data_IF_670116478265
#
_entry.id   IF_670116478265
#
_cell.length_a   1.000
_cell.length_b   1.000
_cell.length_c   1.000
_cell.angle_alpha   90.00
_cell.angle_beta   90.00
_cell.angle_gamma   90.00
#
_symmetry.space_group_name_H-M   'P 1'
#
loop_
_entity.id
_entity.type
_entity.pdbx_description
1 polymer ?
#
# COMPACT_ATOMS: atom_id res chain seq x y z
N UNK A 1 4.73 -0.83 -7.40
CA UNK A 1 5.45 -0.99 -5.64
C UNK A 1 5.68 -2.53 -4.71
N UNK A 2 5.04 -3.25 -5.98
CA UNK A 2 4.67 -4.91 -5.56
C UNK A 2 4.79 -4.67 -4.13
N UNK A 3 3.77 -4.23 -3.71
CA UNK A 3 3.38 -3.80 -2.03
C UNK A 3 4.17 -4.11 -0.92
N UNK A 4 5.32 -3.61 -1.37
CA UNK A 4 6.78 -3.76 -0.07
C UNK A 4 7.57 -4.92 -0.54
N UNK A 5 6.90 -6.04 -1.17
CA UNK A 5 7.55 -6.96 -1.00
C UNK A 5 9.03 -6.82 -1.95
N UNK A 6 10.33 -6.80 -1.81
CA UNK A 6 11.14 -6.88 -2.37
C UNK A 6 11.18 -7.73 -3.98
N UNK A 7 11.64 -7.18 -4.74
CA UNK A 7 11.34 -7.55 -6.48
C UNK A 7 12.43 -8.88 -6.40
N UNK A 8 13.82 -8.61 -5.64
CA UNK A 8 14.51 -9.71 -5.91
C UNK A 8 13.88 -11.10 -5.56
N UNK A 9 12.56 -11.54 -5.12
CA UNK A 9 11.92 -12.50 -4.60
C UNK A 9 11.62 -13.13 -6.13
N UNK A 10 11.71 -12.29 -7.10
CA UNK A 10 10.67 -12.65 -8.18
C UNK A 10 12.26 -13.49 -9.43
N UNK A 11 13.17 -12.83 -8.79
CA UNK A 11 14.13 -13.92 -9.45
C UNK A 11 14.12 -15.16 -9.47
N UNK A 12 13.72 -15.67 -8.75
CA UNK A 12 13.39 -17.45 -8.63
C UNK A 12 11.97 -17.35 -9.28
N UNK A 13 11.83 -17.77 -10.38
CA UNK A 13 10.57 -18.11 -11.08
C UNK A 13 9.47 -18.34 -10.93
N UNK A 14 10.23 -19.97 -9.73
CA UNK A 14 9.01 -20.37 -8.97
C UNK A 14 8.91 -20.08 -7.61
N UNK A 15 8.54 -18.59 -7.36
CA UNK A 15 8.85 -18.43 -6.10
C UNK A 15 6.79 -18.28 -6.02
N UNK A 16 6.54 -18.41 -4.96
CA UNK A 16 5.35 -18.05 -4.85
C UNK A 16 4.86 -17.83 -3.50
N UNK A 17 4.33 -16.29 -3.68
CA UNK A 17 4.22 -15.39 -2.75
C UNK A 17 3.31 -15.11 -1.79
N UNK A 18 3.00 -14.99 -0.37
CA UNK A 18 1.60 -14.57 0.33
C UNK A 18 1.41 -16.23 0.46
N UNK A 19 1.96 -17.33 0.32
CA UNK A 19 1.33 -18.60 1.11
C UNK A 19 2.53 -19.45 2.27
N UNK A 20 1.65 -20.65 2.53
CA UNK A 20 2.93 -21.64 2.54
C UNK A 20 4.18 -22.27 1.84
N UNK A 21 4.37 -21.78 0.91
CA UNK A 21 5.82 -21.74 0.09
C UNK A 21 7.12 -21.69 1.16
N UNK A 22 8.03 -22.89 1.05
CA UNK A 22 9.00 -22.95 2.79
C UNK A 22 9.88 -21.77 1.91
N UNK A 23 10.31 -21.67 1.11
CA UNK A 23 11.77 -20.70 -0.07
C UNK A 23 10.89 -19.15 0.52
N UNK A 24 9.76 -19.07 0.57
CA UNK A 24 9.01 -17.77 0.14
C UNK A 24 8.62 -17.58 2.17
N UNK A 25 8.58 -18.20 3.01
CA UNK A 25 8.18 -18.65 4.28
C UNK A 25 10.00 -18.42 4.93
N UNK A 26 10.75 -18.48 4.64
CA UNK A 26 11.85 -18.59 5.01
C UNK A 26 12.53 -16.99 4.72
N UNK A 27 12.63 -16.57 3.88
CA UNK A 27 12.53 -14.73 3.80
C UNK A 27 11.87 -14.24 4.36
N UNK A 28 10.74 -14.53 4.74
CA UNK A 28 9.73 -14.15 5.81
C UNK A 28 9.93 -14.12 7.00
N UNK A 29 11.17 -15.54 7.44
CA UNK A 29 11.27 -15.23 8.79
C UNK A 29 12.28 -14.58 9.17
N UNK A 30 13.23 -14.38 7.36
CA UNK A 30 14.65 -13.58 7.91
C UNK A 30 14.57 -11.95 8.44
N UNK A 31 13.78 -11.86 7.85
CA UNK A 31 12.93 -10.44 7.65
C UNK A 31 11.93 -10.14 9.18
N UNK A 32 11.26 -10.85 9.62
CA UNK A 32 10.69 -10.66 10.90
C UNK A 32 11.70 -10.42 11.93
N UNK A 33 12.75 -11.61 11.92
CA UNK A 33 13.62 -11.78 12.94
C UNK A 33 14.88 -10.15 12.91
N UNK A 34 14.72 -10.13 11.65
CA UNK A 34 15.41 -8.35 11.79
C UNK A 34 14.76 -7.65 12.21
N UNK A 35 13.00 -7.31 11.66
CA UNK A 35 12.58 -6.12 11.99
C UNK A 35 12.32 -6.39 13.73
N UNK A 36 12.14 -7.29 14.09
CA UNK A 36 11.82 -7.51 15.63
C UNK A 36 13.07 -7.04 16.40
N UNK A 37 14.85 -7.25 15.78
CA UNK A 37 15.79 -6.23 16.81
C UNK A 37 15.67 -4.81 16.51
N UNK A 38 14.79 -3.96 16.12
CA UNK A 38 14.96 -2.78 16.00
C UNK A 38 13.51 -2.27 16.81
N UNK A 39 12.33 -3.17 16.16
CA UNK A 39 11.31 -2.88 17.08
C UNK A 39 10.87 -3.20 18.85
N UNK A 40 11.02 -4.54 18.86
CA UNK A 40 10.90 -5.54 19.90
C UNK A 40 10.72 -4.43 21.42
N UNK A 41 11.73 -3.50 21.78
CA UNK A 41 11.72 -2.97 22.92
C UNK A 41 10.93 -1.59 22.50
N UNK A 42 9.75 -1.18 21.48
CA UNK A 42 8.94 -0.29 20.83
C UNK A 42 8.11 -0.76 21.49
N UNK A 43 7.64 -1.78 21.96
CA UNK A 43 6.50 -2.40 22.07
C UNK A 43 5.84 -1.80 23.65
N UNK A 44 4.49 -1.37 23.88
CA UNK A 44 4.06 -1.10 24.91
C UNK A 44 4.41 -1.60 26.33
N UNK A 45 4.40 -3.24 25.95
CA UNK A 45 4.51 -3.89 27.17
C UNK A 45 5.81 -3.50 27.88
N UNK A 46 7.06 -2.89 27.00
CA UNK A 46 8.30 -2.69 27.32
C UNK A 46 8.67 -0.98 28.07
N UNK A 47 7.57 -0.89 27.48
CA UNK A 47 7.19 1.20 27.72
C UNK A 47 7.62 1.97 26.50
N UNK A 48 7.05 1.09 25.47
CA UNK A 48 7.29 1.97 23.98
C UNK A 48 5.91 2.70 23.60
N UNK A 49 5.59 2.80 22.30
CA UNK A 49 4.30 3.05 22.02
C UNK A 49 3.53 2.07 20.88
N UNK A 50 3.96 1.18 20.62
CA UNK A 50 3.40 -0.17 19.61
C UNK A 50 2.39 -0.51 20.71
N UNK A 51 1.36 -0.58 20.36
CA UNK A 51 -0.30 -1.00 20.88
C UNK A 51 -0.53 -1.94 20.54
N UNK A 52 -0.28 -2.70 19.18
CA UNK A 52 -0.96 -3.86 18.50
C UNK A 52 0.06 -3.82 16.87
N UNK A 53 -0.04 -5.29 16.28
CA UNK A 53 0.19 -5.36 15.39
C UNK A 53 -0.41 -6.27 14.56
N UNK A 54 -0.46 -5.76 13.11
CA UNK A 54 -1.08 -6.65 11.96
C UNK A 54 -0.68 -7.90 11.74
N UNK A 55 -1.15 -8.61 11.71
CA UNK A 55 -1.12 -10.10 10.64
C UNK A 55 -1.39 -9.76 9.26
N UNK A 56 -0.26 -9.95 8.46
CA UNK A 56 -0.99 -10.09 6.81
C UNK A 56 -1.40 -8.68 6.75
N UNK A 57 -2.30 -8.01 5.41
CA UNK A 57 -3.02 -7.11 4.92
C UNK A 57 -3.44 -7.68 4.17
N UNK A 58 -5.01 -7.30 3.83
CA UNK A 58 -6.20 -7.86 3.32
C UNK A 58 -6.21 -9.20 2.48
N UNK A 59 -5.84 -10.01 3.44
CA UNK A 59 -5.44 -11.36 2.99
C UNK A 59 -6.36 -12.16 2.36
N UNK A 60 -7.70 -11.72 2.69
CA UNK A 60 -8.86 -12.10 2.09
C UNK A 60 -9.08 -12.01 0.81
N UNK A 61 -8.73 -10.56 0.17
CA UNK A 61 -8.97 -10.40 -1.37
C UNK A 61 -7.98 -10.79 -2.35
N UNK A 62 -6.49 -11.23 -1.59
CA UNK A 62 -6.11 -12.34 -2.12
C UNK A 62 -5.63 -13.54 -1.92
N UNK A 63 -6.10 -14.45 -1.44
CA UNK A 63 -6.01 -15.75 -0.70
C UNK A 63 -6.99 -16.39 0.50
N UNK A 64 -6.48 -17.45 0.80
CA UNK A 64 -7.22 -18.36 2.06
C UNK A 64 -6.48 -19.17 2.54
N UNK A 65 -5.41 -19.37 2.45
CA UNK A 65 -4.23 -20.59 3.32
C UNK A 65 -4.16 -20.04 4.73
N UNK A 66 -4.72 -20.55 5.10
CA UNK A 66 -4.45 -20.54 6.84
C UNK A 66 -3.46 -20.92 7.19
N UNK A 67 -2.53 -22.00 6.75
CA UNK A 67 -1.31 -22.22 6.76
C UNK A 67 -0.88 -21.34 7.19
N UNK A 68 -0.50 -20.58 6.35
CA UNK A 68 0.28 -19.29 6.06
C UNK A 68 0.09 -18.11 6.84
N UNK A 69 -1.27 -17.91 7.32
CA UNK A 69 -1.53 -17.12 8.37
C UNK A 69 -1.19 -17.42 9.33
N UNK A 70 -1.48 -18.53 10.03
CA UNK A 70 -0.95 -19.08 11.13
C UNK A 70 0.33 -19.51 11.55
N UNK A 71 1.34 -19.50 10.30
CA UNK A 71 2.73 -19.30 10.07
C UNK A 71 3.12 -17.96 10.81
N UNK A 72 2.58 -16.77 9.85
CA UNK A 72 2.65 -15.40 10.13
C UNK A 72 2.36 -15.04 11.65
N UNK A 73 1.24 -15.41 12.81
CA UNK A 73 0.81 -15.28 13.95
C UNK A 73 2.13 -15.61 14.79
N UNK A 74 2.30 -17.10 14.73
CA UNK A 74 3.26 -17.87 15.24
C UNK A 74 4.74 -17.13 15.25
N UNK A 75 5.26 -16.77 13.80
CA UNK A 75 6.08 -16.15 13.49
C UNK A 75 6.85 -14.61 14.64
N UNK A 76 5.42 -13.92 14.59
CA UNK A 76 5.23 -13.03 15.25
C UNK A 76 5.32 -12.66 16.76
N UNK A 77 4.86 -14.10 16.85
CA UNK A 77 4.74 -14.10 18.77
C UNK A 77 6.49 -15.18 18.85
N UNK A 78 7.00 -15.66 18.01
CA UNK A 78 8.33 -16.32 18.50
C UNK A 78 9.42 -15.20 18.19
N UNK A 79 8.87 -14.36 17.39
CA UNK A 79 9.97 -13.15 17.86
C UNK A 79 9.72 -12.29 18.57
N UNK A 80 8.62 -12.46 19.68
CA UNK A 80 8.70 -11.70 20.84
C UNK A 80 7.42 -10.39 20.90
N UNK A 81 6.41 -10.72 19.77
CA UNK A 81 5.54 -9.79 20.22
C UNK A 81 4.75 -10.00 21.46
N UNK A 82 4.23 -9.01 22.33
CA UNK A 82 4.08 -9.06 23.86
C UNK A 82 2.75 -8.07 23.46
N UNK A 83 2.36 -7.81 22.44
CA UNK A 83 1.00 -6.78 22.01
C UNK A 83 -0.26 -7.61 21.15
N UNK A 84 -1.28 -7.03 21.35
CA UNK A 84 -2.21 -7.18 20.78
C UNK A 84 -2.08 -7.55 19.33
N UNK A 85 -2.18 -8.67 18.66
CA UNK A 85 -2.44 -9.13 17.22
C UNK A 85 -4.08 -9.04 16.66
N UNK A 86 -4.06 -8.90 15.63
CA UNK A 86 -5.34 -8.35 14.85
C UNK A 86 -4.56 -8.60 13.08
N UNK A 87 -6.16 -9.26 12.29
CA UNK A 87 -5.98 -9.45 10.97
C UNK A 87 -7.19 -7.41 10.28
N UNK A 88 -6.66 -7.24 9.46
CA UNK A 88 -7.63 -6.35 8.47
C UNK A 88 -7.41 -6.63 7.44
N UNK A 89 -8.98 -7.13 6.80
CA UNK A 89 -9.79 -7.46 5.70
C UNK A 89 -10.82 -6.32 5.11
N UNK A 90 -11.50 -6.74 4.04
CA UNK A 90 -12.12 -5.61 3.32
C UNK A 90 -13.60 -6.34 3.99
N UNK A 91 -14.40 -5.80 3.91
CA UNK A 91 -16.18 -6.07 4.36
C UNK A 91 -16.80 -6.93 3.49
N UNK A 92 -16.56 -7.77 3.05
CA UNK A 92 -17.09 -8.85 2.20
C UNK A 92 -16.84 -10.38 2.65
N UNK A 93 -17.77 -11.20 3.32
CA UNK A 93 -18.04 -12.29 3.57
C UNK A 93 -16.45 -13.30 3.05
N UNK A 94 -16.60 -13.12 1.61
CA UNK A 94 -15.17 -13.55 1.18
C UNK A 94 -13.86 -13.06 1.93
N UNK A 95 -13.86 -12.23 1.73
CA UNK A 95 -12.17 -11.68 2.22
C UNK A 95 -12.18 -12.10 3.79
N UNK A 96 -13.23 -11.59 4.99
CA UNK A 96 -13.20 -12.29 5.70
C UNK A 96 -13.24 -13.51 6.30
N UNK A 97 -13.72 -14.27 5.61
CA UNK A 97 -13.15 -15.56 5.47
C UNK A 97 -12.20 -16.27 4.97
N UNK A 98 -11.01 -15.41 4.26
CA UNK A 98 -10.18 -16.02 3.50
C UNK A 98 -8.58 -15.20 4.18
N UNK A 99 -9.29 -13.67 4.82
CA UNK A 99 -8.28 -12.98 5.73
C UNK A 99 -8.36 -13.34 7.42
N UNK A 100 -9.25 -13.32 7.87
CA UNK A 100 -9.34 -13.87 9.30
C UNK A 100 -8.60 -15.07 10.22
N UNK A 101 -8.12 -15.02 11.11
CA UNK A 101 -8.34 -16.61 12.13
C UNK A 101 -9.13 -15.96 12.75
N UNK A 102 -10.12 -17.18 13.54
CA UNK A 102 -10.46 -17.48 14.42
C UNK A 102 -11.07 -16.59 16.06
N UNK A 103 -9.17 -16.89 16.25
CA UNK A 103 -9.01 -16.53 17.66
C UNK A 103 -8.18 -15.36 17.92
N UNK A 104 -8.12 -14.21 16.96
CA UNK A 104 -7.32 -13.56 16.61
C UNK A 104 -8.55 -12.39 16.26
N UNK A 105 -7.99 -10.94 17.04
CA UNK A 105 -8.60 -9.72 16.50
C UNK A 105 -9.01 -9.27 15.10
N UNK A 106 -10.32 -9.14 14.83
CA UNK A 106 -10.83 -8.66 13.28
C UNK A 106 -11.31 -7.38 13.54
N UNK A 107 -10.71 -6.72 12.36
CA UNK A 107 -10.80 -5.37 12.10
C UNK A 107 -11.16 -5.26 10.67
N UNK A 108 -11.69 -4.52 10.05
CA UNK A 108 -12.43 -4.02 8.74
C UNK A 108 -12.08 -3.21 7.96
N UNK A 109 -11.60 -3.09 6.61
CA UNK A 109 -11.54 -1.81 5.84
C UNK A 109 -12.22 -1.21 4.63
N UNK A 110 -12.87 -0.47 5.40
CA UNK A 110 -13.87 0.66 4.23
C UNK A 110 -13.84 2.25 3.90
N UNK A 111 -14.82 2.81 3.29
CA UNK A 111 -14.88 3.99 3.23
C UNK A 111 -16.46 4.50 3.52
N UNK A 112 -17.07 4.07 3.49
CA UNK A 112 -18.94 4.35 3.94
C UNK A 112 -19.38 3.43 4.98
N UNK A 113 -20.37 3.69 5.38
CA UNK A 113 -21.55 3.02 5.66
C UNK A 113 -21.44 1.97 6.99
N UNK A 114 -20.88 2.63 8.25
CA UNK A 114 -20.02 2.01 9.20
C UNK A 114 -20.91 0.76 10.11
N UNK A 115 -22.40 1.67 10.03
CA UNK A 115 -23.13 0.99 10.93
C UNK A 115 -23.81 -0.04 10.22
N UNK A 116 -23.97 -0.02 8.60
CA UNK A 116 -24.62 -1.27 7.99
C UNK A 116 -23.72 -2.22 7.92
N UNK A 117 -22.40 -2.09 7.62
CA UNK A 117 -21.25 -3.54 7.46
C UNK A 117 -20.99 -3.55 8.94
N UNK A 118 -20.52 -3.04 10.08
CA UNK A 118 -20.35 -3.77 11.20
C UNK A 118 -21.69 -4.35 11.78
N UNK A 119 -22.70 -4.02 11.09
CA UNK A 119 -24.47 -4.58 11.91
C UNK A 119 -24.17 -6.18 10.49
N UNK A 120 -23.88 -5.73 9.53
CA UNK A 120 -24.05 -7.22 8.62
C UNK A 120 -22.30 -7.96 8.79
N UNK A 121 -21.22 -7.49 9.48
CA UNK A 121 -20.57 -8.37 9.45
C UNK A 121 -20.55 -8.73 11.37
N UNK A 122 -21.81 -8.98 11.86
CA UNK A 122 -21.75 -8.72 13.50
C UNK A 122 -21.35 -10.29 14.11
N UNK A 123 -21.67 -11.55 13.16
CA UNK A 123 -21.15 -12.70 13.34
C UNK A 123 -19.61 -12.75 13.55
N UNK A 124 -18.53 -11.99 12.75
CA UNK A 124 -17.60 -12.05 12.54
C UNK A 124 -17.23 -11.34 13.98
N UNK A 125 -17.77 -10.45 14.65
CA UNK A 125 -17.79 -9.41 15.63
C UNK A 125 -18.17 -9.79 17.34
N UNK A 126 -18.94 -10.93 17.09
CA UNK A 126 -19.36 -11.05 18.61
C UNK A 126 -18.69 -11.35 19.83
N UNK A 127 -19.18 -10.26 20.39
CA UNK A 127 -18.77 -9.80 21.79
C UNK A 127 -17.39 -8.94 21.10
N UNK A 128 -17.06 -8.53 20.29
CA UNK A 128 -15.72 -7.97 20.19
C UNK A 128 -15.83 -6.71 19.55
N UNK A 129 -14.91 -5.15 20.23
CA UNK A 129 -15.01 -4.12 19.53
C UNK A 129 -14.84 -3.99 18.40
N UNK A 130 -15.82 -2.95 17.95
CA UNK A 130 -15.71 -2.59 16.44
C UNK A 130 -14.64 -1.66 15.69
N UNK A 131 -13.68 -2.20 15.13
CA UNK A 131 -12.89 -1.26 14.69
C UNK A 131 -12.57 -1.19 13.19
N UNK A 132 -12.63 -0.12 12.10
CA UNK A 132 -12.11 -0.06 10.97
C UNK A 132 -10.40 0.41 11.10
N UNK A 133 -9.65 -0.57 10.90
CA UNK A 133 -8.35 -0.21 10.28
C UNK A 133 -7.96 0.71 9.49
N UNK A 134 -8.53 0.91 8.02
CA UNK A 134 -7.99 1.69 7.01
C UNK A 134 -9.58 2.18 6.74
N UNK A 135 -10.04 3.43 7.05
CA UNK A 135 -11.16 4.55 6.56
C UNK A 135 -10.46 5.11 5.42
N UNK A 136 -10.88 4.85 4.32
CA UNK A 136 -10.47 5.15 2.86
C UNK A 136 -11.76 6.03 3.17
N UNK A 137 -10.78 7.89 3.57
CA UNK A 137 -11.65 8.96 3.60
C UNK A 137 -11.47 9.39 2.09
N UNK A 138 -10.79 9.25 0.80
CA UNK A 138 -10.68 9.21 -0.96
C UNK A 138 -10.71 8.01 -1.22
N UNK A 139 -9.98 8.48 -2.27
CA UNK A 139 -8.87 7.39 -3.49
C UNK A 139 -7.86 8.05 -4.06
N UNK A 140 -7.05 7.04 -4.76
CA UNK A 140 -6.13 7.40 -5.47
C UNK A 140 -6.79 6.99 -6.61
N UNK A 141 -5.48 8.00 -7.65
CA UNK A 141 -6.04 7.66 -9.12
C UNK A 141 -4.94 7.34 -9.73
N UNK A 142 -5.94 6.46 -11.08
CA UNK A 142 -4.77 6.15 -11.99
C UNK A 142 -4.26 7.27 -13.67
N UNK A 143 -3.79 6.54 -14.71
CA UNK A 143 -3.52 7.41 -15.53
C UNK A 143 -4.54 7.24 -16.14
N UNK A 144 -4.77 8.76 -16.73
CA UNK A 144 -6.06 8.62 -17.81
C UNK A 144 -7.57 8.65 -17.24
N UNK A 145 -7.32 8.33 -15.63
CA UNK A 145 -8.97 8.68 -14.61
C UNK A 145 -9.20 10.20 -14.27
N UNK A 146 -10.82 10.90 -14.33
CA UNK A 146 -10.93 11.82 -13.36
C UNK A 146 -10.33 11.96 -11.63
N UNK A 147 -10.12 12.95 -11.16
CA UNK A 147 -9.07 12.58 -9.88
C UNK A 147 -10.12 12.88 -9.20
N UNK A 148 -10.03 12.07 -8.13
CA UNK A 148 -11.39 11.46 -7.34
C UNK A 148 -11.42 12.53 -6.46
N UNK A 149 -12.36 12.97 -5.96
CA UNK A 149 -12.92 13.84 -4.72
C UNK A 149 -14.00 13.83 -3.85
N UNK A 150 -13.43 13.85 -2.67
CA UNK A 150 -14.44 13.59 -1.83
C UNK A 150 -15.02 15.13 -0.76
N UNK A 151 -16.11 15.05 -0.63
CA UNK A 151 -16.28 16.66 0.46
C UNK A 151 -16.10 16.51 1.66
N UNK A 152 -15.49 17.29 2.70
CA UNK A 152 -15.46 17.74 3.74
C UNK A 152 -17.07 17.02 4.72
N UNK A 153 -18.13 17.58 3.98
CA UNK A 153 -19.37 17.05 4.94
C UNK A 153 -19.24 15.68 4.68
N UNK A 154 -19.30 15.11 3.90
CA UNK A 154 -19.38 13.71 4.02
C UNK A 154 -18.20 12.31 4.15
N UNK A 155 -16.94 13.32 4.83
CA UNK A 155 -15.98 12.39 5.56
C UNK A 155 -16.34 12.73 6.86
N UNK A 156 -16.71 13.58 7.55
CA UNK A 156 -17.48 14.29 8.34
C UNK A 156 -18.61 13.36 8.96
N UNK A 157 -19.47 12.95 8.11
CA UNK A 157 -20.90 12.33 8.37
C UNK A 157 -20.57 10.56 8.81
N UNK A 158 -19.45 10.36 8.25
CA UNK A 158 -18.96 8.96 8.24
C UNK A 158 -18.31 8.35 9.97
N UNK A 159 -17.22 9.62 10.31
CA UNK A 159 -16.38 9.75 11.34
C UNK A 159 -17.77 9.92 12.33
N UNK A 160 -19.24 10.24 12.40
CA UNK A 160 -20.12 10.80 13.35
C UNK A 160 -20.57 9.46 13.38
N UNK A 161 -20.91 8.71 12.01
CA UNK A 161 -21.50 7.31 12.38
C UNK A 161 -20.86 6.31 13.17
N UNK A 162 -19.26 6.14 13.12
CA UNK A 162 -18.28 5.24 13.65
C UNK A 162 -18.40 6.37 15.22
N UNK A 163 -18.91 7.09 15.58
CA UNK A 163 -19.03 7.80 16.72
C UNK A 163 -20.53 7.31 17.49
N UNK A 164 -21.43 7.59 16.62
CA UNK A 164 -22.81 6.67 17.15
C UNK A 164 -22.91 5.45 17.59
N UNK A 165 -21.91 4.47 17.00
CA UNK A 165 -21.63 2.98 17.21
C UNK A 165 -20.70 2.67 17.93
N UNK A 166 -20.44 3.45 18.87
CA UNK A 166 -19.18 2.96 19.71
C UNK A 166 -18.23 2.52 18.77
N UNK A 167 -17.58 2.83 17.24
CA UNK A 167 -16.72 1.73 17.01
C UNK A 167 -15.29 2.59 17.04
N UNK A 168 -14.27 2.24 16.48
CA UNK A 168 -12.64 2.89 17.16
C UNK A 168 -12.85 2.65 14.85
N UNK A 169 -11.41 3.94 14.95
CA UNK A 169 -11.27 3.79 13.43
C UNK A 169 -9.89 4.60 13.19
N UNK A 170 -9.32 4.20 12.42
CA UNK A 170 -8.04 4.89 11.52
C UNK A 170 -7.95 5.61 10.36
N UNK A 171 -8.22 6.97 9.89
CA UNK A 171 -7.94 7.59 8.67
C UNK A 171 -7.02 6.25 8.30
N UNK A 172 -6.93 5.77 6.46
CA UNK A 172 -6.46 5.98 5.24
C UNK A 172 -6.97 6.60 4.77
N UNK A 173 -6.03 7.68 4.08
CA UNK A 173 -4.86 8.63 4.41
C UNK A 173 -5.52 9.55 5.47
N UNK A 174 -4.67 9.93 6.72
CA UNK A 174 -4.68 11.02 6.75
C UNK A 174 -3.75 11.88 6.42
N UNK A 175 -2.36 11.63 5.53
CA UNK A 175 -1.52 12.29 4.96
C UNK A 175 -1.39 11.23 3.57
N UNK A 176 -2.04 12.01 2.24
CA UNK A 176 -1.43 10.42 1.35
C UNK A 176 0.14 10.48 0.68
N UNK A 177 0.50 12.13 0.24
CA UNK A 177 1.77 11.76 -0.04
C UNK A 177 2.19 11.90 -1.61
N UNK A 178 2.89 11.87 -1.76
CA UNK A 178 3.25 12.25 -2.92
C UNK A 178 4.59 10.76 -3.73
N UNK A 179 4.15 10.15 -4.91
CA UNK A 179 4.79 9.20 -5.59
C UNK A 179 6.56 9.47 -6.12
N UNK A 180 7.50 9.72 -6.33
CA UNK A 180 8.60 9.73 -6.87
C UNK A 180 9.19 9.04 -8.02
N UNK A 181 9.40 9.45 -8.91
CA UNK A 181 9.61 8.68 -10.37
C UNK A 181 9.34 7.53 -10.62
N UNK A 182 10.20 6.10 -10.46
CA UNK A 182 9.42 5.47 -10.54
C UNK A 182 9.05 4.59 -9.50
N UNK A 183 8.74 4.90 -8.39
CA UNK A 183 8.17 3.88 -7.43
C UNK A 183 6.83 4.16 -7.18
N UNK A 184 5.55 4.93 -8.22
CA UNK A 184 4.43 5.05 -8.17
C UNK A 184 4.38 2.97 -8.20
N UNK A 185 3.10 2.81 -7.38
CA UNK A 185 2.31 1.93 -7.76
C UNK A 185 1.26 1.79 -8.81
N UNK A 186 0.87 0.43 -8.82
CA UNK A 186 -0.20 0.24 -10.32
C UNK A 186 -1.47 -1.23 -9.68
N UNK A 187 -1.98 -1.07 -10.40
CA UNK A 187 -3.51 -1.82 -10.07
C UNK A 187 -3.29 -2.65 -11.58
N UNK A 188 -3.20 -4.28 -11.58
CA UNK A 188 -3.65 -4.94 -12.55
C UNK A 188 -4.50 -5.76 -12.51
N UNK A 189 -5.83 -5.66 -13.02
CA UNK A 189 -6.88 -6.82 -13.41
C UNK A 189 -6.99 -7.52 -14.44
N UNK A 190 -7.58 -6.83 -15.35
CA UNK A 190 -7.90 -6.91 -16.90
C UNK A 190 -6.88 -5.92 -17.52
N UNK A 191 -6.60 -4.87 -17.25
CA UNK A 191 -5.87 -3.74 -17.54
C UNK A 191 -4.56 -3.29 -16.53
N UNK A 192 -3.09 -3.11 -17.06
CA UNK A 192 -2.76 -2.76 -15.99
C UNK A 192 -2.47 -1.09 -15.80
N UNK A 193 -2.99 -0.41 -14.81
CA UNK A 193 -3.60 0.87 -14.43
C UNK A 193 -2.32 1.44 -13.42
N UNK A 194 -1.25 2.12 -13.84
CA UNK A 194 -0.09 2.80 -13.22
C UNK A 194 -1.11 4.18 -12.37
N UNK A 195 -0.71 4.14 -11.57
CA UNK A 195 -0.71 5.40 -10.47
C UNK A 195 0.12 6.49 -10.99
N UNK A 196 -0.68 7.73 -10.95
CA UNK A 196 0.07 9.31 -10.94
C UNK A 196 0.99 9.86 -9.75
N UNK A 197 1.42 10.47 -10.20
CA UNK A 197 2.32 10.65 -9.17
C UNK A 197 1.80 11.67 -7.97
N UNK A 198 0.77 11.87 -7.96
CA UNK A 198 -0.15 12.78 -6.63
C UNK A 198 -0.74 11.32 -5.94
N UNK A 199 -0.33 11.57 -4.71
CA UNK A 199 -1.49 10.37 -3.82
C UNK A 199 -2.10 11.05 -2.55
N UNK A 200 -2.86 12.51 -3.42
CA UNK A 200 -3.57 13.45 -2.27
C UNK A 200 -4.37 12.31 -1.56
N UNK A 201 -5.19 11.92 -2.08
CA UNK A 201 -6.20 10.69 -1.54
C UNK A 201 -7.44 11.05 -1.01
N UNK A 202 -7.90 12.89 -1.23
CA UNK A 202 -8.37 13.64 -0.19
C UNK A 202 -7.99 13.52 1.20
N UNK A 203 -7.17 13.29 1.50
CA UNK A 203 -6.61 13.37 3.07
C UNK A 203 -6.90 14.36 3.55
N UNK A 204 -6.81 14.12 4.66
CA UNK A 204 -7.14 15.04 5.80
C UNK A 204 -6.19 16.23 5.89
N UNK A 205 -4.67 16.13 5.68
CA UNK A 205 -3.69 16.97 5.10
C UNK A 205 -3.38 17.02 3.68
N UNK A 206 -3.06 17.89 2.94
CA UNK A 206 -2.60 18.12 1.81
C UNK A 206 -1.56 17.25 1.86
N UNK A 207 -0.38 17.08 0.42
CA UNK A 207 0.70 16.36 -0.63
C UNK A 207 1.92 17.28 0.60
N UNK A 208 1.61 18.71 0.66
CA UNK A 208 2.55 19.15 1.69
C UNK A 208 2.74 19.51 3.16
N UNK A 209 1.69 18.87 3.53
CA UNK A 209 1.19 18.89 5.29
C UNK A 209 0.21 19.87 5.79
N UNK A 210 -0.39 20.67 4.81
CA UNK A 210 -1.54 22.02 5.35
C UNK A 210 -2.55 21.15 5.13
N UNK A 211 -3.73 21.94 5.80
CA UNK A 211 -5.02 20.84 6.50
C UNK A 211 -6.21 21.33 5.49
N UNK A 212 -6.58 20.49 5.36
CA UNK A 212 -7.52 20.72 4.30
C UNK A 212 -9.00 21.29 5.43
N UNK A 213 -9.89 21.46 4.26
CA UNK A 213 -11.49 21.52 5.16
C UNK A 213 -12.11 20.26 5.82
N UNK A 214 -11.53 18.78 5.24
CA UNK A 214 -12.16 17.86 5.65
C UNK A 214 -11.43 17.49 7.51
N UNK A 215 -10.10 17.81 7.47
CA UNK A 215 -9.23 18.25 8.96
C UNK A 215 -10.07 18.77 9.74
N UNK A 216 -10.69 19.95 9.39
CA UNK A 216 -11.36 20.91 10.37
C UNK A 216 -12.87 20.57 10.70
N UNK A 217 -13.29 19.92 9.55
CA UNK A 217 -14.65 19.21 9.85
C UNK A 217 -14.72 18.07 11.15
N UNK A 218 -13.28 17.09 10.81
CA UNK A 218 -14.02 16.15 11.62
C UNK A 218 -12.51 16.17 12.98
N UNK A 219 -11.82 17.48 13.15
CA UNK A 219 -11.57 18.04 14.39
C UNK A 219 -12.04 18.67 15.58
N UNK A 220 -13.31 19.17 14.82
CA UNK A 220 -14.26 20.42 15.47
C UNK A 220 -15.39 19.22 16.20
N UNK A 221 -15.54 17.99 15.21
CA UNK A 221 -16.75 17.10 15.71
C UNK A 221 -15.52 16.26 16.36
N UNK A 222 -14.96 15.46 16.56
CA UNK A 222 -13.72 14.95 17.56
C UNK A 222 -13.80 15.34 18.69
N UNK A 223 -13.61 17.25 18.66
CA UNK A 223 -13.59 17.80 19.94
C UNK A 223 -14.56 17.84 20.82
N UNK A 224 -15.62 17.83 19.93
CA UNK A 224 -16.81 18.28 20.87
C UNK A 224 -17.17 16.67 21.26
N UNK A 225 -17.17 15.49 20.60
CA UNK A 225 -17.78 14.57 20.89
C UNK A 225 -17.02 13.47 21.97
N UNK A 226 -15.75 14.28 22.30
CA UNK A 226 -14.91 13.70 23.38
C UNK A 226 -14.71 14.53 24.68
N UNK A 227 -15.38 15.89 24.32
CA UNK A 227 -15.51 16.43 25.12
C UNK A 227 -13.76 16.99 25.00
N UNK A 228 -13.37 17.47 24.64
CA UNK A 228 -11.16 17.66 24.76
C UNK A 228 -11.69 19.22 24.38
N UNK A 229 -10.22 20.00 24.82
CA UNK A 229 -10.07 21.40 24.58
C UNK A 229 -9.55 21.55 23.38
N UNK A 230 -9.87 23.15 22.68
CA UNK A 230 -9.52 23.18 21.77
C UNK A 230 -7.78 23.77 21.83
N UNK A 231 -6.87 23.35 20.86
CA UNK A 231 -5.92 23.25 20.97
C UNK A 231 -5.60 23.96 19.96
N UNK A 232 -4.19 24.82 19.71
CA UNK A 232 -3.43 25.53 18.68
C UNK A 232 -3.30 24.51 17.94
N UNK A 233 -3.32 24.88 16.51
CA UNK A 233 -2.44 23.97 15.66
C UNK A 233 -0.82 24.14 15.59
N UNK A 234 -0.25 23.28 14.76
CA UNK A 234 0.87 23.82 14.32
C UNK A 234 0.73 25.05 12.91
N UNK A 235 1.70 25.77 12.52
CA UNK A 235 1.73 26.52 11.36
C UNK A 235 1.93 25.77 10.29
N UNK A 236 1.38 26.10 9.45
CA UNK A 236 1.17 25.34 8.07
C UNK A 236 2.65 25.80 7.52
N UNK A 237 2.88 24.48 7.06
CA UNK A 237 4.69 24.63 6.22
C UNK A 237 4.59 25.63 5.38
N UNK A 238 6.14 26.39 5.30
CA UNK A 238 6.35 27.40 4.40
C UNK A 238 6.45 26.84 3.06
N UNK A 239 5.65 27.11 1.96
CA UNK A 239 5.91 26.46 0.79
C UNK A 239 6.95 27.92 -0.26
N UNK A 240 8.06 27.43 -0.26
CA UNK A 240 9.17 28.23 -1.59
C UNK A 240 8.57 28.07 -2.62
N UNK A 241 9.11 29.27 -3.78
CA UNK A 241 8.65 29.22 -5.03
C UNK A 241 10.03 29.15 -5.68
N UNK A 242 10.49 28.19 -6.26
CA UNK A 242 11.65 28.26 -6.87
C UNK A 242 11.81 29.28 -8.12
N UNK A 243 11.08 29.27 -8.54
CA UNK A 243 10.59 30.44 -9.96
C UNK A 243 11.08 29.41 -11.55
N UNK A 244 11.12 30.10 -12.44
CA UNK A 244 11.35 29.73 -13.69
C UNK A 244 12.95 29.13 -13.74
N UNK A 245 13.13 27.65 -13.89
CA UNK A 245 14.40 27.30 -13.87
C UNK A 245 14.60 26.51 -15.72
N UNK A 246 15.67 27.33 -16.01
CA UNK A 246 16.27 27.01 -17.56
C UNK A 246 17.31 26.01 -17.53
N UNK A 247 16.91 24.92 -18.60
CA UNK A 247 17.81 23.71 -18.56
C UNK A 247 18.26 23.75 -19.59
N UNK A 248 19.57 23.93 -19.10
CA UNK A 248 20.98 24.59 -20.56
C UNK A 248 21.73 23.48 -21.08
N UNK A 249 21.21 21.71 -20.29
CA UNK A 249 22.01 20.71 -21.22
C UNK A 249 21.42 19.72 -21.21
N UNK A 250 21.73 18.83 -22.23
CA UNK A 250 21.16 17.66 -22.59
C UNK A 250 21.96 16.78 -22.90
N UNK A 251 21.42 15.39 -23.13
CA UNK A 251 21.78 14.10 -23.85
C UNK A 251 20.87 13.18 -23.65
N UNK A 252 21.43 11.95 -24.90
CA UNK A 252 20.76 11.44 -25.47
C UNK A 252 20.53 10.05 -24.83
N UNK A 253 19.42 9.72 -24.35
CA UNK A 253 19.79 7.93 -23.48
C UNK A 253 20.29 7.33 -24.26
N UNK A 254 20.27 7.02 -25.70
CA UNK A 254 20.82 6.10 -26.35
C UNK A 254 21.93 6.08 -26.24
N UNK A 255 22.81 7.13 -26.89
CA UNK A 255 23.90 7.43 -26.17
C UNK A 255 25.41 6.89 -25.57
N UNK A 256 23.96 6.76 -23.88
CA UNK A 256 24.76 6.93 -22.50
C UNK A 256 24.21 5.45 -21.98
N UNK A 257 23.72 4.16 -23.11
CA UNK A 257 23.47 2.99 -21.97
C UNK A 257 24.54 2.49 -21.82
N UNK A 258 25.51 1.89 -22.16
CA UNK A 258 27.05 1.80 -21.55
C UNK A 258 27.77 2.39 -20.22
N UNK A 259 26.66 3.69 -19.62
CA UNK A 259 27.10 4.43 -18.66
C UNK A 259 26.43 4.55 -17.55
N UNK A 260 25.18 4.05 -18.28
CA UNK A 260 23.95 3.57 -16.99
C UNK A 260 23.59 2.36 -16.77
N UNK A 261 24.08 1.94 -16.89
CA UNK A 261 23.64 0.51 -16.78
C UNK A 261 24.79 -0.89 -17.09
N UNK A 262 24.58 -2.38 -16.61
CA UNK A 262 24.86 -3.47 -17.09
C UNK A 262 24.21 -4.32 -18.03
N UNK A 263 25.53 -4.69 -19.44
CA UNK A 263 24.91 -5.57 -19.87
C UNK A 263 24.72 -6.99 -20.03
N UNK A 264 23.33 -7.22 -19.87
CA UNK A 264 22.91 -8.85 -20.05
C UNK A 264 23.19 -9.62 -21.20
N UNK A 265 23.42 -10.72 -21.35
CA UNK A 265 22.60 -11.58 -22.87
C UNK A 265 22.37 -12.86 -22.60
N UNK A 266 20.95 -12.64 -22.96
CA UNK A 266 19.76 -13.92 -22.78
C UNK A 266 19.65 -14.29 -23.58
N UNK A 267 19.15 -15.36 -23.74
CA UNK A 267 18.35 -16.00 -24.87
C UNK A 267 16.91 -15.46 -25.45
N UNK A 268 16.19 -14.62 -24.32
CA UNK A 268 14.98 -14.21 -24.31
C UNK A 268 14.87 -13.29 -23.52
N UNK A 269 13.98 -12.25 -23.35
CA UNK A 269 13.67 -11.16 -22.63
C UNK A 269 13.25 -11.45 -21.50
N UNK A 270 13.77 -11.36 -20.22
CA UNK A 270 13.44 -11.60 -18.84
C UNK A 270 12.99 -9.73 -18.28
N UNK A 271 12.40 -10.20 -16.79
CA UNK A 271 11.89 -9.08 -16.61
C UNK A 271 13.15 -8.46 -15.89
N UNK A 272 12.90 -7.44 -15.67
CA UNK A 272 13.75 -6.40 -14.74
C UNK A 272 14.28 -7.08 -13.34
N UNK A 273 13.53 -7.33 -12.50
CA UNK A 273 13.28 -8.24 -11.52
C UNK A 273 14.32 -9.90 -11.54
N UNK A 274 14.13 -10.36 -12.45
CA UNK A 274 15.36 -11.51 -12.95
C UNK A 274 16.81 -10.78 -13.00
N UNK A 275 16.90 -9.39 -12.80
CA UNK A 275 18.26 -9.02 -13.03
C UNK A 275 18.88 -8.34 -11.43
N UNK A 276 17.60 -8.27 -10.39
CA UNK A 276 17.04 -7.67 -9.38
C UNK A 276 17.33 -6.38 -9.30
N UNK A 277 16.71 -5.79 -10.26
CA UNK A 277 16.04 -4.30 -10.60
C UNK A 277 14.60 -3.78 -9.97
N UNK A 278 14.27 -3.34 -9.27
CA UNK A 278 12.91 -3.22 -8.67
C UNK A 278 12.53 -2.22 -9.20
N UNK A 279 12.98 -0.99 -9.84
CA UNK A 279 12.34 -0.12 -10.50
C UNK A 279 13.45 0.72 -11.88
N UNK A 280 12.83 1.28 -12.35
CA UNK A 280 13.54 2.15 -13.40
C UNK A 280 13.64 1.93 -15.05
N UNK A 281 14.43 1.51 -15.71
CA UNK A 281 14.18 0.89 -16.91
C UNK A 281 14.90 -0.33 -17.15
N UNK A 282 14.54 -1.04 -18.35
CA UNK A 282 15.31 -1.85 -18.80
C UNK A 282 15.53 -1.88 -20.11
N UNK A 283 15.90 -1.98 -20.83
CA UNK A 283 16.39 -1.45 -22.48
C UNK A 283 16.88 -2.99 -23.12
N UNK A 284 15.93 -3.46 -23.74
CA UNK A 284 16.21 -5.15 -24.54
C UNK A 284 16.47 -4.52 -25.99
N UNK A 285 17.36 -5.11 -26.81
CA UNK A 285 18.44 -4.88 -27.58
C UNK A 285 18.15 -6.83 -28.27
N UNK A 286 17.88 -6.44 -29.71
CA UNK A 286 18.43 -7.63 -30.42
C UNK A 286 18.91 -7.13 -32.22
N UNK A 287 19.35 -8.02 -32.30
CA UNK A 287 19.66 -8.29 -34.25
C UNK A 287 19.38 -8.96 -34.51
N UNK A 288 18.02 -8.46 -35.53
CA UNK A 288 17.55 -9.80 -36.48
C UNK A 288 18.73 -9.98 -37.66
N UNK A 289 19.16 -10.91 -38.06
CA UNK A 289 19.95 -11.77 -38.77
C UNK A 289 19.57 -11.54 -40.51
N UNK A 290 18.42 -11.61 -40.63
CA UNK A 290 17.70 -11.68 -42.38
C UNK A 290 16.65 -10.31 -42.07
N UNK A 291 16.30 -10.13 -43.48
CA UNK A 291 15.64 -8.85 -43.37
C UNK A 291 14.00 -9.67 -44.09
N UNK A 292 13.38 -9.93 -43.13
CA UNK A 292 11.67 -10.39 -43.04
C UNK A 292 10.95 -9.58 -44.32
N UNK A 293 9.64 -9.74 -43.96
CA UNK A 293 8.81 -9.31 -44.92
C UNK A 293 7.89 -8.05 -43.86
N UNK A 294 7.32 -7.41 -43.78
CA UNK A 294 6.73 -6.91 -42.76
C UNK A 294 5.70 -7.56 -41.89
N UNK A 295 5.77 -7.14 -40.90
CA UNK A 295 5.27 -8.20 -39.82
C UNK A 295 5.34 -7.29 -38.46
N UNK A 296 4.14 -7.87 -37.74
CA UNK A 296 3.52 -7.44 -36.51
C UNK A 296 4.19 -7.66 -35.47
N UNK A 297 5.19 -6.97 -34.49
CA UNK A 297 5.91 -6.93 -33.47
C UNK A 297 4.88 -6.72 -32.40
N UNK A 298 4.61 -8.50 -31.98
CA UNK A 298 4.50 -8.94 -30.43
C UNK A 298 4.64 -8.86 -29.22
N UNK A 299 4.86 -8.12 -28.42
CA UNK A 299 5.40 -8.33 -27.13
C UNK A 299 4.21 -8.35 -25.87
N UNK A 300 4.52 -9.40 -25.29
CA UNK A 300 3.62 -9.95 -23.99
C UNK A 300 3.90 -9.14 -23.21
N UNK A 301 2.87 -9.19 -21.78
CA UNK A 301 3.35 -9.13 -20.93
C UNK A 301 3.96 -7.59 -20.70
N UNK A 302 3.45 -6.52 -21.21
CA UNK A 302 4.09 -5.75 -20.77
C UNK A 302 3.52 -4.87 -19.87
N UNK A 303 4.07 -4.20 -18.70
CA UNK A 303 4.10 -3.96 -17.72
C UNK A 303 4.84 -2.45 -17.26
N UNK A 304 4.29 -1.35 -16.90
CA UNK A 304 3.97 -0.13 -17.43
C UNK A 304 4.00 0.27 -18.85
N UNK A 305 5.23 1.37 -19.33
CA UNK A 305 5.50 1.50 -20.44
C UNK A 305 6.41 1.27 -21.39
N UNK A 306 6.22 0.53 -22.73
CA UNK A 306 7.21 0.38 -23.75
C UNK A 306 7.32 1.30 -24.67
N UNK A 307 8.80 1.69 -24.98
CA UNK A 307 8.93 2.58 -26.19
C UNK A 307 9.70 1.28 -27.64
N UNK A 308 9.27 1.52 -28.10
CA UNK A 308 10.19 0.87 -29.55
C UNK A 308 10.76 1.53 -30.61
N UNK A 309 11.72 1.45 -31.00
CA UNK A 309 12.89 2.32 -31.80
C UNK A 309 13.61 1.55 -33.11
#
# INVERSE_FOLDING_TARGET
DFGGLPAWLLKDRNMRLRCAYPEYLQHVSDFYHRLFEEIGDLQQSEGGNIIAMQIENEYGSYGNDKEYLRYIEKLMLDCGTKVMLFTSDGDDNSMLSGGTLPDVFKTLNFGSRASEIFNAMDRFHENTPKMCTEFWCGWFDHWGEEHHTRGSDSVAGEIKDFLDIDASFNFYMFHGGTNFGFTAGANCYEEYQPTVTSYDYCALLTEWGDYTPAYYAVRELLLKAQNLPETELPASPELQTIGKVELDESTSLMSNFDNLGERHYVPLPESMEYFGQNSGMIYYETKLEQIYDPRELRVANVHDTAYVY
#
